data_IF_181120135583
#
_entry.id   IF_181120135583
#
_cell.length_a   1.000
_cell.length_b   1.000
_cell.length_c   1.000
_cell.angle_alpha   90.00
_cell.angle_beta   90.00
_cell.angle_gamma   90.00
#
_symmetry.space_group_name_H-M   'P 1'
#
loop_
_entity.id
_entity.type
_entity.pdbx_description
1 polymer ?
#
# COMPACT_ATOMS: atom_id res chain seq x y z
N UNK A 1 -5.81 -27.09 20.95
CA UNK A 1 -5.94 -27.61 18.89
C UNK A 1 -6.05 -26.57 18.26
N UNK A 2 -5.32 -27.14 17.31
CA UNK A 2 -5.21 -25.94 15.94
C UNK A 2 -6.56 -25.74 15.45
N UNK A 3 -7.01 -24.62 15.15
CA UNK A 3 -8.25 -24.41 14.25
C UNK A 3 -8.75 -24.97 13.37
N UNK A 4 -9.48 -25.69 12.90
CA UNK A 4 -9.94 -25.75 11.68
C UNK A 4 -10.84 -25.49 10.88
N UNK A 5 -10.61 -25.15 9.37
CA UNK A 5 -10.94 -24.57 8.32
C UNK A 5 -12.47 -25.01 8.02
N UNK A 6 -13.64 -25.90 9.19
CA UNK A 6 -14.30 -26.40 9.14
C UNK A 6 -15.23 -25.30 10.37
N UNK A 7 -14.14 -25.34 11.20
CA UNK A 7 -15.08 -24.24 12.14
C UNK A 7 -14.63 -22.99 11.93
N UNK A 8 -13.95 -22.64 11.10
CA UNK A 8 -14.14 -21.23 10.76
C UNK A 8 -14.62 -21.07 9.87
N UNK A 9 -15.14 -22.05 8.50
CA UNK A 9 -16.50 -21.80 7.78
C UNK A 9 -17.59 -22.01 8.96
N UNK A 10 -17.55 -22.39 9.08
CA UNK A 10 -19.35 -22.61 10.38
C UNK A 10 -19.49 -21.29 10.99
N UNK A 11 -18.94 -20.13 11.44
CA UNK A 11 -18.62 -18.80 11.99
C UNK A 11 -18.68 -18.07 10.71
N UNK A 12 -17.70 -18.16 9.98
CA UNK A 12 -17.39 -16.62 8.98
C UNK A 12 -17.84 -17.35 7.47
N UNK A 13 -18.13 -18.37 7.48
CA UNK A 13 -19.19 -18.73 5.95
C UNK A 13 -19.94 -18.12 5.30
N UNK A 14 -20.25 -17.09 6.00
CA UNK A 14 -21.86 -15.77 5.64
C UNK A 14 -20.91 -14.64 4.81
N UNK A 15 -19.82 -14.19 5.21
CA UNK A 15 -18.75 -13.40 5.04
C UNK A 15 -18.52 -13.53 3.50
N UNK A 16 -18.35 -12.59 2.01
CA UNK A 16 -18.01 -12.81 1.29
C UNK A 16 -16.86 -11.32 0.97
N UNK A 17 -15.94 -11.51 0.02
CA UNK A 17 -15.03 -10.87 -0.27
C UNK A 17 -15.19 -9.71 -0.48
N UNK A 18 -16.81 -8.77 -0.84
CA UNK A 18 -17.37 -7.85 -0.79
C UNK A 18 -17.13 -6.88 0.48
N UNK A 19 -17.93 -7.77 1.46
CA UNK A 19 -18.27 -7.87 3.15
C UNK A 19 -16.98 -7.55 3.49
N UNK A 20 -16.25 -7.56 3.60
CA UNK A 20 -14.77 -7.71 4.33
C UNK A 20 -14.07 -6.80 3.64
N UNK A 21 -13.87 -6.71 2.32
CA UNK A 21 -12.73 -5.74 1.30
C UNK A 21 -13.79 -4.85 0.52
N UNK A 22 -14.63 -3.84 1.05
CA UNK A 22 -15.62 -2.87 0.43
C UNK A 22 -14.91 -2.41 -0.33
N UNK A 23 -15.32 -1.76 -1.99
CA UNK A 23 -14.70 -0.19 -2.43
C UNK A 23 -15.62 0.68 -1.62
N UNK A 24 -14.89 2.15 -1.24
CA UNK A 24 -15.20 3.00 -0.83
C UNK A 24 -16.84 3.32 -1.39
N UNK A 25 -17.67 4.29 -0.42
CA UNK A 25 -18.20 4.69 -0.97
C UNK A 25 -18.44 5.88 -1.58
N UNK A 26 -19.09 6.04 -2.89
CA UNK A 26 -19.49 7.00 -4.09
C UNK A 26 -20.40 8.25 -3.20
N UNK A 27 -20.11 9.52 -3.05
CA UNK A 27 -19.19 9.98 -3.90
C UNK A 27 -17.77 9.85 -2.80
N UNK A 28 -16.75 9.68 -4.07
CA UNK A 28 -15.60 9.60 -2.71
C UNK A 28 -15.04 10.76 -2.47
N UNK A 29 -14.55 10.38 -0.93
CA UNK A 29 -13.62 11.80 0.43
C UNK A 29 -11.99 11.93 -0.08
N UNK A 30 -11.79 13.13 0.09
CA UNK A 30 -10.28 12.60 -0.03
C UNK A 30 -9.65 11.78 0.22
N UNK A 31 -9.97 11.38 1.98
CA UNK A 31 -9.58 10.10 2.59
C UNK A 31 -9.80 9.05 2.27
N UNK A 32 -10.48 8.31 1.89
CA UNK A 32 -10.22 7.18 1.29
C UNK A 32 -9.72 7.38 0.03
N UNK A 33 -9.96 8.26 -1.07
CA UNK A 33 -9.20 8.39 -2.02
C UNK A 33 -7.47 8.17 -2.09
N UNK A 34 -7.01 9.14 -1.09
CA UNK A 34 -5.46 8.45 -0.06
C UNK A 34 -5.28 7.32 0.34
N UNK A 35 -6.50 6.63 1.01
CA UNK A 35 -5.99 5.37 1.22
C UNK A 35 -6.12 4.46 -0.11
N UNK A 36 -7.06 4.34 -0.92
CA UNK A 36 -6.56 3.40 -2.21
C UNK A 36 -5.48 3.83 -2.48
N UNK A 37 -4.92 4.62 -2.59
CA UNK A 37 -3.29 4.94 -3.38
C UNK A 37 -2.60 4.39 -2.80
N UNK A 38 -2.76 4.74 -0.73
CA UNK A 38 -2.00 3.92 -0.23
C UNK A 38 -2.24 2.57 -0.27
N UNK A 39 -2.85 1.47 -0.79
CA UNK A 39 -3.27 0.16 -0.96
C UNK A 39 -2.36 -0.33 -2.11
N UNK A 40 -2.55 0.16 -3.42
CA UNK A 40 -1.86 0.41 -4.91
C UNK A 40 -0.22 0.27 -4.16
N UNK A 41 0.30 1.49 -3.79
CA UNK A 41 1.52 2.04 -3.34
C UNK A 41 1.81 0.62 -2.74
N UNK A 42 1.57 -0.33 -1.77
CA UNK A 42 1.78 -0.96 -0.68
C UNK A 42 1.86 -2.48 -1.53
N UNK A 43 0.51 -2.46 -2.38
CA UNK A 43 0.78 -3.37 -3.57
C UNK A 43 2.27 -3.36 -4.43
N UNK A 44 2.58 -2.38 -4.95
CA UNK A 44 3.76 -2.43 -5.95
C UNK A 44 5.36 -2.23 -5.27
N UNK A 45 4.77 -1.93 -3.75
CA UNK A 45 6.10 -2.09 -2.80
C UNK A 45 6.30 -3.45 -2.36
N UNK A 46 5.18 -4.12 -2.60
CA UNK A 46 5.52 -5.86 -2.27
C UNK A 46 6.28 -6.64 -3.10
N UNK A 47 6.73 -6.04 -4.06
CA UNK A 47 7.06 -6.45 -5.47
C UNK A 47 8.41 -5.71 -5.64
N UNK A 48 8.46 -4.43 -6.07
CA UNK A 48 9.64 -3.51 -6.35
C UNK A 48 10.36 -2.82 -5.19
N UNK A 49 10.19 -2.90 -3.68
CA UNK A 49 10.35 -2.45 -2.25
C UNK A 49 11.80 -2.63 -1.66
N UNK A 50 11.90 -2.20 -0.71
CA UNK A 50 13.45 -2.13 -0.11
C UNK A 50 13.67 -3.51 0.11
N UNK A 51 12.45 -4.36 0.13
CA UNK A 51 12.49 -5.49 0.92
C UNK A 51 10.93 -6.58 0.31
N UNK A 52 10.91 -6.88 -0.87
CA UNK A 52 9.72 -7.24 -1.62
C UNK A 52 9.17 -8.67 -1.36
N UNK A 53 8.47 -8.78 -0.88
CA UNK A 53 7.43 -9.60 -0.44
C UNK A 53 7.19 -11.26 -1.99
N UNK A 54 7.01 -10.32 -2.92
CA UNK A 54 6.86 -10.81 -4.26
C UNK A 54 8.11 -10.66 -4.89
N UNK A 55 9.64 -10.80 -4.76
CA UNK A 55 10.77 -10.76 -5.25
C UNK A 55 11.10 -10.99 -6.88
N UNK A 56 11.37 -10.67 -7.94
CA UNK A 56 11.27 -10.81 -9.16
C UNK A 56 12.76 -12.46 -9.19
N UNK A 57 12.52 -12.74 -10.41
CA UNK A 57 13.20 -14.27 -10.34
C UNK A 57 14.39 -14.32 -9.93
N UNK A 58 15.57 -14.82 -9.83
CA UNK A 58 16.96 -14.91 -8.59
C UNK A 58 17.69 -14.56 -10.25
N UNK A 59 17.19 -14.97 -11.36
CA UNK A 59 17.80 -14.56 -12.38
C UNK A 59 18.01 -12.98 -13.41
N UNK A 60 17.50 -12.37 -11.89
CA UNK A 60 18.45 -10.87 -11.37
C UNK A 60 17.61 -10.00 -12.85
N UNK A 61 17.06 -10.24 -13.57
CA UNK A 61 16.12 -9.81 -14.50
C UNK A 61 15.18 -8.43 -14.42
N UNK A 62 14.79 -7.72 -14.81
CA UNK A 62 13.66 -6.69 -14.53
C UNK A 62 12.47 -7.65 -15.26
N UNK A 63 11.29 -7.73 -14.65
CA UNK A 63 10.00 -8.64 -14.98
C UNK A 63 9.06 -7.56 -15.44
N UNK A 64 8.25 -7.65 -16.49
CA UNK A 64 6.80 -7.12 -16.64
C UNK A 64 6.38 -6.55 -15.25
N UNK A 65 6.24 -7.03 -14.43
CA UNK A 65 5.46 -7.03 -13.48
C UNK A 65 6.24 -5.68 -12.33
N UNK A 66 7.99 -6.01 -12.46
CA UNK A 66 8.60 -4.80 -11.87
C UNK A 66 8.87 -3.55 -12.53
N UNK A 67 8.43 -3.53 -14.09
CA UNK A 67 8.05 -2.50 -14.78
C UNK A 67 6.66 -1.74 -14.46
N UNK A 68 5.43 -2.87 -14.32
CA UNK A 68 4.43 -2.21 -14.33
C UNK A 68 3.97 -1.98 -12.49
N UNK A 69 4.98 -2.38 -11.03
CA UNK A 69 5.14 -1.83 -10.49
C UNK A 69 5.56 -0.20 -10.10
N UNK A 70 6.42 -0.20 -10.62
CA UNK A 70 7.79 0.99 -10.86
C UNK A 70 6.44 2.35 -11.58
N UNK A 71 6.15 2.04 -12.65
CA UNK A 71 5.33 2.84 -13.49
C UNK A 71 3.95 3.15 -12.28
N UNK A 72 3.39 2.09 -11.89
CA UNK A 72 2.23 1.90 -10.70
C UNK A 72 2.76 3.37 -9.71
N UNK A 73 4.15 3.39 -8.81
CA UNK A 73 4.20 3.93 -7.95
C UNK A 73 4.47 5.35 -8.46
N UNK A 74 4.71 5.58 -9.82
CA UNK A 74 5.23 7.11 -10.17
C UNK A 74 3.42 8.15 -10.33
N UNK A 75 2.64 6.78 -10.93
CA UNK A 75 1.62 7.37 -10.79
C UNK A 75 0.83 7.67 -9.74
N UNK A 76 0.76 6.91 -8.74
CA UNK A 76 0.37 6.99 -7.62
C UNK A 76 0.48 8.59 -6.74
N UNK A 77 1.90 8.75 -6.81
CA UNK A 77 2.81 9.44 -6.11
C UNK A 77 2.41 11.11 -7.23
N UNK A 78 2.24 11.08 -8.37
CA UNK A 78 1.83 12.16 -9.16
C UNK A 78 0.19 12.49 -8.91
N UNK A 79 -0.77 11.57 -8.71
CA UNK A 79 -2.21 11.31 -8.23
C UNK A 79 -2.43 11.97 -6.61
N UNK A 80 -1.81 11.48 -5.25
CA UNK A 80 -1.06 11.96 -4.16
C UNK A 80 -1.50 13.58 -4.37
N UNK A 81 0.02 13.57 -5.06
CA UNK A 81 0.29 15.49 -5.33
C UNK A 81 -0.81 15.82 -5.16
N UNK A 82 -1.71 16.18 -6.48
CA UNK A 82 -2.54 16.33 -7.04
C UNK A 82 -3.44 16.54 -5.99
N UNK A 83 -3.92 14.81 -5.32
CA UNK A 83 -5.23 15.27 -4.16
C UNK A 83 -4.48 16.39 -3.08
N UNK A 84 -3.56 16.00 -2.71
CA UNK A 84 -2.72 17.02 -1.25
C UNK A 84 -3.03 18.86 -1.92
N UNK A 85 -2.97 18.98 -2.58
CA UNK A 85 -2.87 20.30 -3.43
C UNK A 85 -4.09 21.17 -3.37
N UNK A 86 -5.02 19.62 -3.29
CA UNK A 86 -6.92 20.45 -3.06
C UNK A 86 -7.07 21.42 -2.06
N UNK A 87 -7.57 22.10 -1.71
CA UNK A 87 -7.97 23.10 -0.71
C UNK A 87 -9.26 22.68 -0.03
N UNK A 88 -10.21 21.74 -0.59
CA UNK A 88 -11.42 21.19 -0.59
C UNK A 88 -11.52 20.07 0.06
N UNK A 89 -12.03 19.69 1.53
CA UNK A 89 -12.24 18.62 2.46
C UNK A 89 -13.20 17.64 1.57
N UNK A 90 -13.97 17.82 0.64
CA UNK A 90 -15.54 17.54 0.62
C UNK A 90 -15.75 16.84 -0.74
N UNK A 91 -14.71 16.76 -1.63
CA UNK A 91 -14.66 16.12 -2.60
C UNK A 91 -13.22 15.89 -3.59
N UNK A 92 -12.08 15.16 -3.76
CA UNK A 92 -10.86 14.99 -4.63
C UNK A 92 -11.09 15.13 -5.97
N UNK A 93 -12.39 14.31 -6.37
CA UNK A 93 -12.57 14.35 -7.59
C UNK A 93 -13.77 15.06 -8.25
N UNK A 94 -14.36 15.37 -9.50
CA UNK A 94 -15.10 15.65 -10.28
C UNK A 94 -16.49 14.52 -10.09
N UNK A 95 -17.28 14.45 -10.28
CA UNK A 95 -18.57 13.50 -10.48
C UNK A 95 -17.93 12.89 -12.09
N UNK A 96 -17.43 13.50 -13.01
CA UNK A 96 -17.14 12.61 -13.89
C UNK A 96 -15.51 11.75 -13.90
N UNK A 97 -14.47 12.26 -12.85
CA UNK A 97 -13.66 11.94 -12.87
C UNK A 97 -13.29 10.68 -12.07
N UNK A 98 -14.49 10.83 -10.75
CA UNK A 98 -14.62 9.47 -9.84
C UNK A 98 -14.54 8.11 -10.25
N UNK A 99 -15.35 8.27 -11.35
CA UNK A 99 -15.39 6.74 -12.14
C UNK A 99 -13.80 6.22 -12.79
N UNK A 100 -13.49 7.24 -13.44
CA UNK A 100 -12.01 6.69 -13.87
C UNK A 100 -10.99 6.57 -13.02
N UNK A 101 -11.06 7.17 -11.51
CA UNK A 101 -10.10 7.09 -10.55
C UNK A 101 -10.81 5.57 -10.09
N UNK A 102 -11.97 5.15 -9.73
CA UNK A 102 -12.48 3.70 -9.21
C UNK A 102 -12.17 2.64 -10.29
N UNK A 103 -11.93 2.92 -11.32
CA UNK A 103 -11.88 2.14 -12.60
C UNK A 103 -10.12 1.50 -12.73
N UNK A 104 -9.38 2.26 -11.99
CA UNK A 104 -8.05 2.00 -11.77
C UNK A 104 -7.79 0.82 -10.94
N UNK A 105 -8.74 0.80 -10.19
CA UNK A 105 -8.99 -0.57 -9.35
C UNK A 105 -9.71 -2.02 -9.62
N UNK A 106 -10.92 -1.65 -10.11
CA UNK A 106 -12.02 -2.47 -10.53
C UNK A 106 -12.02 -2.70 -11.77
N UNK A 107 -10.89 -2.32 -12.84
CA UNK A 107 -11.27 -2.65 -14.23
C UNK A 107 -11.31 -4.08 -15.08
N UNK A 108 -11.62 -3.72 -15.81
CA UNK A 108 -11.06 -5.00 -16.76
C UNK A 108 -9.11 -4.51 -17.32
N UNK A 109 -8.99 -5.60 -17.51
CA UNK A 109 -7.00 -5.89 -17.79
C UNK A 109 -7.05 -5.31 -19.41
N UNK A 110 -7.75 -4.87 -19.99
CA UNK A 110 -7.74 -4.43 -21.24
C UNK A 110 -7.27 -2.65 -21.57
N UNK A 111 -7.10 -2.25 -20.26
CA UNK A 111 -6.94 -0.81 -20.32
C UNK A 111 -5.51 -0.45 -19.97
N UNK A 112 -4.59 -1.04 -19.79
CA UNK A 112 -3.10 -0.42 -19.54
C UNK A 112 -3.02 0.18 -18.34
N UNK A 113 -3.93 -0.46 -17.11
CA UNK A 113 -3.83 -0.17 -15.36
C UNK A 113 -3.00 -0.69 -14.82
N UNK A 114 -1.89 -0.28 -14.47
CA UNK A 114 -0.59 -1.08 -14.19
C UNK A 114 -0.81 -1.97 -12.96
N UNK A 115 -1.76 -1.19 -11.98
CA UNK A 115 -2.49 -1.72 -10.86
C UNK A 115 -3.36 -3.07 -11.39
N UNK A 116 -4.53 -3.14 -12.15
CA UNK A 116 -5.19 -4.69 -12.49
C UNK A 116 -4.05 -4.90 -13.81
N UNK A 117 -2.84 -4.72 -14.03
CA UNK A 117 -2.28 -5.50 -14.53
C UNK A 117 -1.30 -6.71 -13.63
N UNK A 118 -0.78 -6.10 -12.68
CA UNK A 118 -0.35 -6.56 -11.51
C UNK A 118 -1.22 -7.84 -11.11
N UNK A 119 -3.03 -7.43 -10.55
CA UNK A 119 -3.44 -8.15 -9.83
C UNK A 119 -4.16 -9.08 -10.67
N UNK A 120 -4.20 -9.33 -12.36
CA UNK A 120 -5.13 -10.25 -12.90
C UNK A 120 -4.00 -10.95 -14.01
N UNK A 121 -2.84 -10.24 -14.11
CA UNK A 121 -1.83 -11.12 -15.12
C UNK A 121 -1.54 -12.46 -14.08
N UNK A 122 -1.53 -13.20 -14.67
CA UNK A 122 -1.45 -14.93 -14.23
C UNK A 122 0.19 -15.42 -13.55
N UNK A 123 1.37 -14.86 -13.84
CA UNK A 123 1.93 -15.25 -13.15
C UNK A 123 2.18 -14.34 -11.49
N UNK A 124 1.97 -13.09 -11.68
CA UNK A 124 1.72 -12.35 -10.18
C UNK A 124 0.68 -13.14 -9.67
N UNK A 125 -0.38 -13.44 -10.02
CA UNK A 125 -1.26 -13.58 -9.41
C UNK A 125 -1.41 -14.75 -9.17
N UNK A 126 -0.51 -16.04 -9.69
CA UNK A 126 -0.36 -17.10 -9.26
C UNK A 126 1.15 -16.96 -7.86
N UNK A 127 1.80 -16.19 -7.64
CA UNK A 127 2.53 -15.91 -6.88
C UNK A 127 2.11 -15.52 -5.80
N UNK A 128 1.10 -14.72 -5.63
CA UNK A 128 0.34 -13.55 -4.71
C UNK A 128 -0.39 -15.27 -4.25
N UNK A 129 -1.25 -15.39 -5.05
CA UNK A 129 -1.85 -16.87 -4.81
C UNK A 129 -1.34 -17.96 -3.59
N UNK A 130 0.02 -18.59 -3.89
CA UNK A 130 1.04 -19.05 -3.10
C UNK A 130 1.33 -19.05 -1.96
N UNK A 131 1.82 -17.62 -1.98
CA UNK A 131 2.26 -17.01 -0.62
C UNK A 131 0.55 -16.97 0.53
N UNK A 132 -0.42 -15.94 -0.15
CA UNK A 132 -1.38 -16.55 0.72
C UNK A 132 -2.04 -17.75 1.30
N UNK A 133 -2.02 -18.65 0.26
CA UNK A 133 -2.26 -19.82 0.91
C UNK A 133 -1.20 -20.35 1.81
N UNK A 134 -0.31 -19.95 1.79
CA UNK A 134 1.19 -20.46 2.96
C UNK A 134 0.52 -19.46 4.33
N UNK A 135 0.54 -18.34 4.11
CA UNK A 135 0.11 -17.37 5.24
C UNK A 135 -1.14 -17.90 6.09
N UNK A 136 -2.52 -18.00 4.90
CA UNK A 136 -3.64 -18.70 5.78
C UNK A 136 -3.44 -19.76 6.59
N UNK A 137 -2.98 -20.93 6.07
CA UNK A 137 -2.64 -22.35 6.54
C UNK A 137 -1.40 -22.24 7.94
N UNK A 138 -0.29 -20.69 7.95
CA UNK A 138 -0.10 -20.61 8.75
C UNK A 138 -1.00 -19.95 10.37
N UNK A 139 -1.64 -19.19 9.68
CA UNK A 139 -2.79 -18.69 10.67
C UNK A 139 -3.11 -19.50 11.27
N UNK A 140 -4.13 -20.72 10.55
CA UNK A 140 -4.98 -21.13 11.26
C UNK A 140 -4.14 -22.63 12.10
N UNK A 141 -2.62 -23.19 11.67
CA UNK A 141 -2.21 -23.39 12.75
C UNK A 141 -1.34 -22.67 14.16
N UNK A 142 -1.70 -21.74 13.91
CA UNK A 142 -0.79 -21.10 14.98
C UNK A 142 -1.77 -20.48 15.87
N UNK A 143 -3.05 -20.16 15.24
CA UNK A 143 -4.21 -19.96 16.16
C UNK A 143 -4.54 -21.04 16.69
N UNK A 144 -4.68 -20.47 18.57
CA UNK A 144 -5.73 -21.12 19.41
C UNK A 144 -6.77 -21.02 19.73
N UNK A 145 -7.26 -20.13 19.28
CA UNK A 145 -9.16 -19.37 19.07
C UNK A 145 -9.26 -19.17 17.88
N UNK A 146 -10.79 -19.43 17.61
CA UNK A 146 -11.24 -18.24 15.86
C UNK A 146 -11.09 -17.01 16.30
N UNK A 147 -11.17 -16.72 17.07
CA UNK A 147 -11.19 -15.39 17.04
C UNK A 147 -10.05 -14.26 17.11
N UNK A 148 -8.81 -15.28 16.71
CA UNK A 148 -7.59 -14.70 16.21
C UNK A 148 -7.24 -15.02 15.02
N UNK A 149 -8.76 -15.38 14.42
CA UNK A 149 -8.35 -15.77 12.53
C UNK A 149 -8.79 -14.44 12.05
N UNK A 150 -7.82 -13.68 11.55
CA UNK A 150 -8.26 -12.73 10.46
C UNK A 150 -9.40 -12.74 9.46
N UNK A 151 -10.64 -12.55 9.84
CA UNK A 151 -11.62 -12.70 8.48
C UNK A 151 -11.54 -12.37 7.59
N UNK A 152 -10.51 -11.35 6.99
CA UNK A 152 -10.31 -10.67 5.97
C UNK A 152 -9.20 -11.73 5.02
N UNK A 153 -8.27 -12.37 5.69
CA UNK A 153 -7.39 -13.61 5.29
C UNK A 153 -8.00 -14.73 5.10
N UNK A 154 -9.00 -14.71 5.35
CA UNK A 154 -9.57 -16.19 5.71
C UNK A 154 -10.75 -16.37 4.03
N UNK A 155 -11.84 -15.39 4.22
CA UNK A 155 -12.59 -15.04 3.14
C UNK A 155 -11.75 -14.65 1.98
N UNK A 156 -10.91 -13.74 1.53
CA UNK A 156 -10.09 -13.48 0.43
C UNK A 156 -9.44 -15.08 0.19
N UNK A 157 -9.07 -15.63 0.61
CA UNK A 157 -8.04 -17.11 0.30
C UNK A 157 -9.47 -18.03 0.07
N UNK A 158 -10.12 -18.10 0.77
CA UNK A 158 -11.10 -19.27 0.34
C UNK A 158 -12.08 -18.70 -1.08
N UNK A 159 -12.40 -17.49 -1.64
CA UNK A 159 -13.18 -16.78 -2.42
C UNK A 159 -11.92 -16.35 -3.84
N UNK A 160 -10.65 -16.76 -3.52
CA UNK A 160 -9.30 -15.78 -4.45
C UNK A 160 -9.88 -16.30 -6.00
N UNK A 161 -10.37 -17.34 -6.23
CA UNK A 161 -10.48 -17.09 -7.65
C UNK A 161 -11.40 -16.20 -8.68
N UNK A 162 -12.60 -15.67 -7.40
CA UNK A 162 -13.78 -14.63 -7.50
C UNK A 162 -13.55 -13.30 -7.50
N UNK A 163 -12.33 -13.20 -6.65
CA UNK A 163 -11.74 -12.00 -6.18
C UNK A 163 -11.78 -11.21 -7.23
N UNK A 164 -11.69 -9.76 -6.95
CA UNK A 164 -11.68 -8.53 -7.93
C UNK A 164 -10.18 -8.01 -8.03
N UNK A 165 -9.55 -7.45 -8.70
CA UNK A 165 -8.14 -6.90 -8.52
C UNK A 165 -8.37 -5.54 -7.55
N UNK A 166 -9.42 -4.78 -6.48
CA UNK A 166 -9.72 -4.39 -5.27
C UNK A 166 -9.53 -5.21 -3.76
N UNK A 167 -10.28 -5.99 -4.35
CA UNK A 167 -10.17 -7.43 -3.24
C UNK A 167 -8.48 -7.78 -2.63
N UNK A 168 -8.01 -8.48 -4.13
CA UNK A 168 -6.88 -8.53 -3.78
C UNK A 168 -5.42 -7.46 -3.17
N UNK A 169 -5.90 -6.65 -3.85
CA UNK A 169 -5.15 -6.00 -2.81
C UNK A 169 -5.19 -5.13 -1.57
N UNK A 170 -6.54 -5.55 -1.08
CA UNK A 170 -6.89 -5.23 0.42
C UNK A 170 -6.29 -5.87 0.93
N UNK A 171 -6.21 -7.58 0.42
CA UNK A 171 -5.58 -8.51 1.00
C UNK A 171 -3.91 -8.65 1.44
N UNK A 172 -3.65 -8.20 -0.09
CA UNK A 172 -1.96 -7.56 -0.25
C UNK A 172 -1.52 -6.90 0.91
N UNK A 173 -2.36 -5.61 0.91
CA UNK A 173 -1.65 -4.75 1.91
C UNK A 173 -2.09 -4.81 3.56
N UNK A 174 -3.43 -5.89 4.36
CA UNK A 174 -2.84 -6.15 5.06
C UNK A 174 -2.06 -7.15 5.58
N UNK A 175 -1.75 -7.81 4.75
CA UNK A 175 -0.19 -8.33 5.05
C UNK A 175 1.16 -7.11 5.16
N UNK A 176 1.11 -6.65 3.77
CA UNK A 176 2.54 -5.59 4.47
C UNK A 176 2.22 -4.94 5.29
N UNK A 177 1.27 -4.21 5.88
CA UNK A 177 1.08 -4.12 6.97
C UNK A 177 1.37 -4.93 7.96
N UNK A 178 0.96 -6.08 8.27
CA UNK A 178 1.16 -6.83 9.30
C UNK A 178 3.02 -7.04 9.61
N UNK A 179 3.73 -7.17 8.48
CA UNK A 179 5.13 -7.19 8.03
C UNK A 179 6.31 -6.19 8.22
N UNK A 180 5.48 -4.65 8.27
CA UNK A 180 5.91 -3.70 8.49
C UNK A 180 6.47 -3.30 7.10
N UNK A 181 6.32 -3.48 6.30
CA UNK A 181 6.35 -3.13 4.84
C UNK A 181 6.49 -1.83 5.21
N UNK A 182 7.42 -1.46 5.49
CA UNK A 182 7.50 0.61 5.70
C UNK A 182 7.12 1.18 4.07
N UNK A 183 6.15 2.10 4.12
CA UNK A 183 6.05 2.96 2.92
C UNK A 183 7.04 3.90 3.64
N UNK A 184 7.97 4.18 2.27
CA UNK A 184 8.90 5.35 2.32
C UNK A 184 7.59 6.34 3.17
N UNK A 185 8.02 7.00 4.47
CA UNK A 185 7.12 8.14 4.77
C UNK A 185 8.26 9.11 4.47
N UNK A 186 9.04 9.03 3.55
CA UNK A 186 10.15 10.17 2.75
C UNK A 186 9.36 11.45 2.24
N UNK A 187 8.30 11.44 2.64
CA UNK A 187 7.56 12.79 1.76
C UNK A 187 5.98 13.17 2.54
N UNK A 188 6.24 13.37 4.61
CA UNK A 188 6.10 14.85 4.86
C UNK A 188 7.58 15.28 5.37
N UNK A 189 8.05 16.64 4.92
CA UNK A 189 8.94 17.39 5.66
C UNK A 189 8.09 17.88 6.87
N UNK A 190 7.45 17.10 7.47
CA UNK A 190 7.19 18.05 9.20
C UNK A 190 8.49 17.31 9.70
N UNK A 191 9.26 18.65 10.05
CA UNK A 191 10.09 18.96 10.97
C UNK A 191 11.85 18.88 10.36
N UNK A 192 12.21 20.01 9.82
CA UNK A 192 14.06 19.88 10.05
C UNK A 192 14.38 20.06 11.18
N UNK A 193 14.02 19.62 12.12
CA UNK A 193 14.05 19.21 13.58
C UNK A 193 15.31 19.25 14.01
N UNK A 194 15.91 18.54 12.77
CA UNK A 194 17.14 17.31 13.57
C UNK A 194 18.18 17.26 12.82
N UNK A 195 18.55 18.15 11.71
CA UNK A 195 19.89 18.59 11.07
C UNK A 195 20.22 19.35 11.84
N UNK A 196 21.10 19.31 12.79
CA UNK A 196 22.39 20.16 13.53
C UNK A 196 22.94 21.17 12.57
N UNK A 197 22.33 22.24 12.39
CA UNK A 197 22.37 23.19 11.64
C UNK A 197 24.37 23.30 11.20
N UNK A 198 24.06 23.61 9.50
CA UNK A 198 25.89 23.22 9.31
C UNK A 198 26.56 24.65 9.96
N UNK A 199 25.85 25.61 10.21
CA UNK A 199 25.91 26.72 11.48
C UNK A 199 26.37 25.95 13.08
N UNK A 200 25.50 25.11 13.81
CA UNK A 200 25.68 24.59 14.93
C UNK A 200 27.28 23.69 14.85
N UNK A 201 27.31 23.16 13.19
CA UNK A 201 28.91 22.19 13.40
C UNK A 201 29.88 23.07 13.10
N UNK A 202 29.70 24.42 12.76
CA UNK A 202 30.71 25.06 12.48
C UNK A 202 30.91 26.10 13.87
N UNK A 203 29.96 25.79 14.62
CA UNK A 203 30.13 26.82 16.16
C UNK A 203 30.98 26.22 17.34
N UNK A 204 31.14 24.90 16.79
CA UNK A 204 31.69 23.15 17.59
C UNK A 204 33.32 23.70 17.35
N UNK A 205 33.74 24.17 16.34
CA UNK A 205 34.91 23.71 15.36
C UNK A 205 35.35 25.50 15.59
N UNK A 206 34.86 26.46 15.20
CA UNK A 206 35.33 27.87 15.76
C UNK A 206 35.45 28.65 16.64
N UNK A 207 34.67 27.63 17.39
CA UNK A 207 34.32 28.39 18.96
C UNK A 207 33.80 30.14 18.94
N UNK A 208 32.91 30.13 17.85
CA UNK A 208 32.08 31.19 17.95
C UNK A 208 30.79 31.09 17.95
N UNK A 209 30.54 31.96 18.68
CA UNK A 209 28.85 31.68 19.22
C UNK A 209 27.83 32.09 17.89
N UNK A 210 26.65 31.52 17.94
CA UNK A 210 25.98 31.27 17.44
C UNK A 210 24.93 32.55 16.23
N UNK A 211 24.95 33.57 17.84
CA UNK A 211 24.79 35.01 17.83
C UNK A 211 25.49 35.69 16.52
N UNK A 212 26.88 35.89 16.52
CA UNK A 212 27.95 36.52 16.17
C UNK A 212 27.83 36.01 14.25
N UNK A 213 27.89 34.84 14.04
CA UNK A 213 27.61 34.84 12.80
C UNK A 213 26.20 35.05 11.55
N UNK A 214 25.05 34.80 13.11
CA UNK A 214 23.98 35.47 12.15
C UNK A 214 24.17 37.42 11.98
N UNK A 215 24.84 37.88 12.73
CA UNK A 215 25.00 39.43 13.07
C UNK A 215 25.43 39.75 11.55
N UNK A 216 26.75 38.93 10.95
CA UNK A 216 28.04 38.79 10.00
C UNK A 216 26.68 38.41 8.70
N UNK A 217 25.68 37.30 9.15
CA UNK A 217 25.16 37.17 7.48
C UNK A 217 23.66 38.45 7.42
N UNK A 218 23.10 38.95 8.19
CA UNK A 218 22.13 39.76 8.29
C UNK A 218 22.88 41.36 7.94
N UNK A 219 23.72 41.62 8.28
CA UNK A 219 24.78 42.74 7.54
C UNK A 219 25.84 42.90 6.96
N UNK A 220 25.69 42.12 5.43
CA UNK A 220 25.87 42.65 4.07
C UNK A 220 24.74 42.11 3.18
#
# INVERSE_FOLDING_TARGET
MPVTVAEVNALYGHYTAAMVAPLPPSPLTKEPALAMLQVSTQVAECFVGSNPIFPSSPEGGLTQVDHWATELLQLDEQIRTRINGLRQTHAPFRARDEPRFINRYVGEYHNSRPYVQIMMAAEPVERMKRYCNRVCNAMLQASSSISAISVLLFVCMRDWDTLDAWQRGKWIHHEAERRGVAIRDDAIPHSLGHLASLTSRQSRRSRVPQNELRARWNGA
#
